data_IF_208263791249
#
_entry.id   IF_208263791249
#
_cell.length_a   1.000
_cell.length_b   1.000
_cell.length_c   1.000
_cell.angle_alpha   90.00
_cell.angle_beta   90.00
_cell.angle_gamma   90.00
#
_symmetry.space_group_name_H-M   'P 1'
#
loop_
_entity.id
_entity.type
_entity.pdbx_description
1 polymer ?
#
# COMPACT_ATOMS: atom_id res chain seq x y z
N UNK A 1 0.66 14.61 -6.22
CA UNK A 1 0.55 15.28 -4.67
C UNK A 1 2.46 15.00 -4.00
N UNK A 2 2.96 13.90 -4.26
CA UNK A 2 4.31 13.47 -4.19
C UNK A 2 5.38 14.68 -4.56
N UNK A 3 4.81 15.27 -5.96
CA UNK A 3 5.85 15.30 -6.98
C UNK A 3 6.44 16.70 -6.28
N UNK A 4 5.92 17.42 -4.90
CA UNK A 4 6.56 18.41 -4.37
C UNK A 4 7.06 18.19 -3.30
N UNK A 5 7.65 17.09 -3.16
CA UNK A 5 8.48 16.63 -1.97
C UNK A 5 10.31 16.79 -2.56
N UNK A 6 10.96 17.39 -1.41
CA UNK A 6 12.08 17.12 -1.82
C UNK A 6 12.68 16.06 -2.23
N UNK A 7 13.95 15.43 -2.24
CA UNK A 7 14.33 13.89 -2.90
C UNK A 7 14.78 13.50 -1.03
N UNK A 8 15.47 14.12 -0.42
CA UNK A 8 15.65 14.31 1.07
C UNK A 8 14.23 13.72 1.85
N UNK A 9 13.80 14.22 1.42
CA UNK A 9 12.30 13.85 2.32
C UNK A 9 11.44 12.80 1.35
N UNK A 10 11.43 12.41 0.12
CA UNK A 10 11.51 11.01 -0.33
C UNK A 10 11.96 10.03 0.13
N UNK A 11 13.20 10.01 -0.02
CA UNK A 11 14.37 9.06 0.41
C UNK A 11 13.82 8.76 2.46
N UNK A 12 13.56 9.59 3.22
CA UNK A 12 13.29 9.52 4.41
C UNK A 12 12.00 9.06 4.71
N UNK A 13 10.99 9.06 3.31
CA UNK A 13 9.94 8.57 3.93
C UNK A 13 9.85 7.04 3.05
N UNK A 14 10.80 7.27 2.19
CA UNK A 14 11.09 5.32 1.60
C UNK A 14 11.93 4.70 2.41
N UNK A 15 12.82 5.43 3.48
CA UNK A 15 13.00 4.50 4.45
C UNK A 15 12.64 3.96 5.68
N UNK A 16 11.43 4.68 5.83
CA UNK A 16 10.54 4.14 6.53
C UNK A 16 9.29 2.94 5.93
N UNK A 17 9.35 2.36 5.30
CA UNK A 17 8.36 1.40 4.21
C UNK A 17 9.85 0.14 4.72
N UNK A 18 9.39 -1.33 5.20
CA UNK A 18 9.99 -2.02 5.53
C UNK A 18 10.57 -2.84 3.59
N UNK A 19 9.45 -2.56 2.47
CA UNK A 19 10.32 -2.73 1.58
C UNK A 19 11.05 -2.09 0.79
N UNK A 20 11.32 -0.82 1.37
CA UNK A 20 11.99 0.06 1.04
C UNK A 20 12.09 0.45 -0.54
N UNK A 21 11.00 0.67 -0.83
CA UNK A 21 10.30 1.65 -1.72
C UNK A 21 8.36 2.00 -1.81
N UNK A 22 8.19 2.51 -2.85
CA UNK A 22 6.71 2.67 -2.81
C UNK A 22 6.22 1.90 -3.91
N UNK A 23 4.84 1.80 -2.79
CA UNK A 23 4.21 0.69 -4.15
C UNK A 23 3.90 1.42 -5.67
N UNK A 24 3.97 0.53 -6.61
CA UNK A 24 3.55 0.37 -7.79
C UNK A 24 2.05 0.83 -7.88
N UNK A 25 1.48 2.13 -8.69
CA UNK A 25 0.31 1.82 -8.08
C UNK A 25 -0.84 0.69 -9.05
N UNK A 26 -0.24 0.09 -9.82
CA UNK A 26 -1.00 -1.46 -9.97
C UNK A 26 -0.50 -2.34 -8.86
N UNK A 27 0.00 -2.03 -7.67
CA UNK A 27 0.09 -3.38 -6.60
C UNK A 27 -1.52 -2.74 -5.69
N UNK A 28 -1.74 -1.84 -5.42
CA UNK A 28 -2.64 -0.98 -5.02
C UNK A 28 -4.21 -1.73 -5.59
N UNK A 29 -4.04 -1.54 -7.30
CA UNK A 29 -5.36 -1.69 -7.85
C UNK A 29 -5.76 -3.21 -7.88
N UNK A 30 -4.47 -4.45 -7.53
CA UNK A 30 -4.72 -5.56 -7.65
C UNK A 30 -5.93 -6.19 -6.27
N UNK A 31 -4.85 -5.42 -5.03
CA UNK A 31 -6.07 -5.55 -4.09
C UNK A 31 -7.57 -5.10 -3.87
N UNK A 32 -7.66 -4.24 -4.59
CA UNK A 32 -8.86 -3.23 -4.88
C UNK A 32 -9.64 -4.46 -5.97
N UNK A 33 -8.88 -5.27 -7.05
CA UNK A 33 -9.43 -6.14 -8.39
C UNK A 33 -9.89 -7.13 -7.22
N UNK A 34 -9.19 -7.87 -6.41
CA UNK A 34 -9.50 -8.87 -5.42
C UNK A 34 -10.48 -8.36 -5.05
N UNK A 35 -10.97 -7.40 -4.03
CA UNK A 35 -12.02 -7.08 -3.04
C UNK A 35 -13.63 -7.18 -3.92
N UNK A 36 -12.64 -6.63 -5.60
CA UNK A 36 -14.45 -6.40 -5.94
C UNK A 36 -14.41 -7.90 -6.96
N UNK A 37 -13.67 -8.93 -6.86
CA UNK A 37 -14.12 -10.45 -7.45
C UNK A 37 -14.74 -11.09 -6.95
N UNK A 38 -15.37 -12.29 -7.30
CA UNK A 38 -16.02 -13.39 -6.83
C UNK A 38 -14.69 -13.72 -5.81
N UNK A 39 -13.68 -13.86 -5.82
CA UNK A 39 -12.88 -14.73 -4.97
C UNK A 39 -12.90 -14.22 -3.31
N UNK A 40 -13.47 -12.72 -3.23
CA UNK A 40 -13.91 -12.08 -1.95
C UNK A 40 -15.08 -12.31 -1.22
N UNK A 41 -15.89 -13.45 -1.83
CA UNK A 41 -17.35 -13.30 -1.58
C UNK A 41 -17.74 -13.71 -0.36
N UNK A 42 -16.69 -14.01 0.57
CA UNK A 42 -16.80 -14.34 2.27
C UNK A 42 -15.96 -12.97 3.10
N UNK A 43 -15.26 -12.14 2.23
CA UNK A 43 -14.83 -11.06 3.34
C UNK A 43 -15.50 -9.46 2.91
N UNK A 44 -16.00 -9.16 4.37
CA UNK A 44 -16.73 -8.14 4.67
C UNK A 44 -16.15 -7.39 6.03
N UNK A 45 -16.19 -6.26 6.18
CA UNK A 45 -15.85 -5.60 7.30
C UNK A 45 -14.65 -5.65 7.86
N UNK A 46 -13.85 -6.02 7.04
CA UNK A 46 -11.90 -5.80 6.72
C UNK A 46 -11.56 -4.29 6.57
N UNK A 47 -10.53 -3.95 6.75
CA UNK A 47 -9.71 -3.12 5.92
C UNK A 47 -8.38 -3.79 5.80
N UNK A 48 -7.90 -3.46 4.55
CA UNK A 48 -6.46 -4.34 4.57
C UNK A 48 -5.56 -3.37 4.03
N UNK A 49 -4.52 -3.28 4.66
CA UNK A 49 -2.94 -2.13 4.31
C UNK A 49 -2.08 -2.82 3.67
N UNK A 50 -1.98 -2.05 2.51
CA UNK A 50 -1.28 -1.78 1.02
C UNK A 50 -0.10 -1.29 0.90
N UNK A 51 0.90 -1.05 2.25
CA UNK A 51 1.73 0.08 2.33
C UNK A 51 3.21 -0.40 2.45
N UNK A 52 3.60 -1.53 2.07
CA UNK A 52 4.56 -2.25 1.95
C UNK A 52 5.04 -2.86 3.50
N UNK A 53 4.07 -2.67 4.14
CA UNK A 53 4.80 -3.36 6.20
C UNK A 53 4.55 -1.99 6.59
N UNK A 54 4.10 -0.68 6.31
CA UNK A 54 4.44 -0.02 7.21
C UNK A 54 3.29 -0.18 8.52
N UNK A 55 2.39 -0.33 8.18
CA UNK A 55 0.98 -0.93 9.40
C UNK A 55 1.29 -2.34 9.84
N UNK A 56 1.34 -2.72 11.10
CA UNK A 56 1.76 -4.10 11.35
C UNK A 56 0.77 -4.50 11.93
N UNK A 57 -0.60 -5.59 11.76
CA UNK A 57 -1.52 -5.82 12.85
C UNK A 57 -0.82 -6.58 13.71
N UNK A 58 -1.67 -6.57 15.56
CA UNK A 58 -1.15 -7.11 16.37
C UNK A 58 -2.33 -8.08 17.01
#
# INVERSE_FOLDING_TARGET
MTSILSEEKKERVLSTIPMNRGADPKEIANVILFYLSDLSSFATGEISDVDGGVTMDG
#
